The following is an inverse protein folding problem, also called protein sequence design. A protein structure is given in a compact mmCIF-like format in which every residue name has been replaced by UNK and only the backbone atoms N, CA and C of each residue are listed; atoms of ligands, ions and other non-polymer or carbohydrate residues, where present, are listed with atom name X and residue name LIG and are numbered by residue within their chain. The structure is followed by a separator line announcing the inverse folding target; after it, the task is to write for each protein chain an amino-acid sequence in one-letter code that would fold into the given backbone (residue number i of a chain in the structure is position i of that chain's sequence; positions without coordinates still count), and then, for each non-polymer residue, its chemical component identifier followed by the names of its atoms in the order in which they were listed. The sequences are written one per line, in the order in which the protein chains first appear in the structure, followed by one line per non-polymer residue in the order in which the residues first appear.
data_IF_237432427145
#
_entry.id   IF_237432427145
#
_cell.length_a   1.000
_cell.length_b   1.000
_cell.length_c   1.000
_cell.angle_alpha   90.00
_cell.angle_beta   90.00
_cell.angle_gamma   90.00
#
_symmetry.space_group_name_H-M   'P 1'
#
loop_
_entity.id
_entity.type
_entity.pdbx_description
1 polymer ?
#
# COMPACT_ATOMS: atom_id res chain seq x y z
N UNK A 1 7.73 0.92 1.96
CA UNK A 1 8.80 1.13 1.85
C UNK A 1 10.19 0.26 1.13
N UNK A 2 10.78 0.81 -0.27
CA UNK A 2 11.00 0.65 -0.90
C UNK A 2 12.26 1.64 -1.90
N UNK A 3 13.53 1.41 -1.64
CA UNK A 3 14.47 2.78 -2.19
C UNK A 3 15.22 1.52 -3.33
N UNK A 4 14.51 1.34 -4.47
CA UNK A 4 15.07 0.47 -5.68
C UNK A 4 16.69 1.50 -5.79
N UNK A 5 17.72 0.21 -5.79
CA UNK A 5 18.55 1.20 -6.18
C UNK A 5 19.21 1.36 -7.82
N UNK A 6 19.55 2.42 -7.75
CA UNK A 6 20.09 2.99 -9.29
C UNK A 6 21.32 2.25 -9.94
N UNK A 7 22.19 2.06 -8.89
CA UNK A 7 22.74 1.41 -9.20
C UNK A 7 23.37 -0.60 -8.30
N UNK A 8 24.37 -0.96 -8.69
CA UNK A 8 24.33 -2.30 -8.51
C UNK A 8 25.06 -2.50 -6.94
N UNK A 9 23.89 -3.16 -5.63
CA UNK A 9 24.35 -3.05 -4.76
C UNK A 9 25.12 -4.25 -4.34
N UNK A 10 25.40 -5.31 -5.40
CA UNK A 10 26.17 -6.95 -5.22
C UNK A 10 27.31 -6.09 -5.00
N UNK A 11 28.05 -5.30 -6.81
CA UNK A 11 29.51 -4.97 -6.98
C UNK A 11 29.94 -3.70 -6.36
N UNK A 12 28.65 -3.01 -6.18
CA UNK A 12 29.11 -1.46 -5.78
C UNK A 12 28.93 -1.29 -4.31
N UNK A 13 29.76 -1.87 -3.24
CA UNK A 13 30.17 -1.23 -1.79
C UNK A 13 29.77 0.14 -1.19
N UNK A 14 30.43 0.39 -1.73
CA UNK A 14 30.33 2.34 -1.61
C UNK A 14 28.94 2.84 -1.56
N UNK A 15 28.16 2.29 -2.61
CA UNK A 15 27.15 2.79 -3.13
C UNK A 15 25.76 1.79 -1.67
N UNK A 16 26.22 0.62 -1.86
CA UNK A 16 24.97 0.35 -0.54
C UNK A 16 25.33 0.63 0.68
N UNK A 17 26.50 1.06 1.00
CA UNK A 17 26.87 1.28 2.78
C UNK A 17 26.20 2.92 2.58
N UNK A 18 26.34 3.79 1.48
CA UNK A 18 26.14 5.37 1.52
C UNK A 18 24.66 5.06 1.64
N UNK A 19 24.08 4.64 1.18
CA UNK A 19 22.34 5.04 0.97
C UNK A 19 21.27 3.18 1.90
N UNK A 20 22.20 2.57 2.12
CA UNK A 20 21.33 1.41 2.43
C UNK A 20 21.65 1.09 3.67
N UNK A 21 22.61 0.97 4.35
CA UNK A 21 23.40 0.59 5.76
C UNK A 21 22.56 0.76 6.60
N UNK A 22 21.76 2.11 6.88
CA UNK A 22 21.11 2.62 7.99
C UNK A 22 19.86 2.00 7.73
N UNK A 23 19.43 2.09 6.46
CA UNK A 23 18.04 1.22 6.31
C UNK A 23 17.60 -0.20 6.12
N UNK A 24 18.85 -0.42 5.83
CA UNK A 24 18.39 -2.43 5.73
C UNK A 24 18.21 -2.80 7.53
N UNK A 25 18.91 -2.45 8.56
CA UNK A 25 18.65 -2.76 9.77
C UNK A 25 17.38 -2.43 10.58
N UNK A 26 16.71 -1.12 9.57
CA UNK A 26 15.41 -0.76 10.31
C UNK A 26 14.32 -1.60 9.78
N UNK A 27 14.32 -1.77 8.65
CA UNK A 27 13.67 -2.55 7.69
C UNK A 27 13.78 -4.27 7.95
N UNK A 28 14.55 -4.63 8.61
CA UNK A 28 14.66 -6.05 9.29
C UNK A 28 13.81 -5.45 10.70
N UNK A 29 14.29 -4.63 11.63
CA UNK A 29 13.51 -4.69 12.81
C UNK A 29 12.00 -4.62 12.63
N UNK A 30 11.03 -3.80 11.57
CA UNK A 30 9.98 -3.49 10.92
C UNK A 30 9.59 -5.13 10.79
N UNK A 31 10.23 -5.83 10.32
CA UNK A 31 10.18 -6.88 9.83
C UNK A 31 9.60 -8.20 11.19
N UNK A 32 10.64 -7.88 12.01
CA UNK A 32 10.77 -8.43 13.12
C UNK A 32 9.69 -8.03 14.12
N UNK A 33 9.07 -7.16 14.00
CA UNK A 33 7.90 -6.69 14.88
C UNK A 33 6.45 -7.66 14.51
N UNK A 34 6.64 -7.38 12.93
CA UNK A 34 5.60 -7.53 12.59
C UNK A 34 5.66 -9.39 12.68
N UNK A 35 6.63 -10.02 12.24
CA UNK A 35 6.21 -11.51 12.90
C UNK A 35 6.13 -11.87 14.55
N UNK A 36 6.80 -11.11 15.44
CA UNK A 36 6.11 -10.82 16.75
C UNK A 36 4.93 -10.87 17.08
N UNK A 37 4.31 -10.17 16.58
CA UNK A 37 2.64 -9.95 16.70
C UNK A 37 1.91 -10.86 15.75
N UNK A 38 2.19 -11.97 14.40
CA UNK A 38 1.44 -12.87 13.85
C UNK A 38 2.05 -13.97 15.28
N UNK A 39 3.14 -14.68 16.03
CA UNK A 39 3.23 -14.98 16.70
C UNK A 39 2.52 -14.78 18.10
N UNK A 40 1.65 -14.03 18.19
CA UNK A 40 1.07 -13.55 19.36
C UNK A 40 -0.95 -13.46 18.65
N UNK A 41 -1.21 -13.59 17.33
CA UNK A 41 -2.33 -13.56 16.97
C UNK A 41 -3.51 -14.92 17.46
N UNK A 42 -4.01 -14.61 17.91
CA UNK A 42 -5.35 -15.21 17.75
C UNK A 42 -6.22 -15.34 16.95
N UNK A 43 -6.49 -17.21 16.46
CA UNK A 43 -7.82 -16.86 15.32
C UNK A 43 -8.65 -16.50 15.88
N UNK A 44 -9.37 -15.48 15.35
CA UNK A 44 -11.06 -14.60 15.23
C UNK A 44 -11.92 -16.08 14.91
N UNK A 45 -12.82 -16.50 15.31
CA UNK A 45 -13.65 -17.43 15.74
C UNK A 45 -15.16 -16.75 15.29
N UNK A 46 -15.42 -15.45 16.16
CA UNK A 46 -16.36 -14.95 15.58
C UNK A 46 -16.99 -14.43 14.36
N UNK A 47 -18.20 -15.01 13.76
CA UNK A 47 -18.33 -15.24 11.80
C UNK A 47 -18.68 -13.24 11.70
N UNK A 48 -18.99 -12.76 12.96
CA UNK A 48 -19.54 -10.90 12.32
C UNK A 48 -18.08 -10.13 12.41
N UNK A 49 -16.97 -10.74 13.29
CA UNK A 49 -15.73 -9.92 13.12
C UNK A 49 -15.04 -10.28 12.30
N UNK A 50 -14.82 -11.18 11.46
CA UNK A 50 -14.60 -12.29 10.53
C UNK A 50 -14.85 -11.61 9.23
N UNK A 51 -16.07 -11.25 8.89
CA UNK A 51 -16.42 -10.40 7.96
C UNK A 51 -16.28 -8.90 8.10
N UNK A 52 -15.96 -7.87 9.09
CA UNK A 52 -15.33 -6.76 8.93
C UNK A 52 -13.80 -6.78 8.93
N UNK A 53 -13.05 -8.07 8.97
CA UNK A 53 -11.76 -8.11 9.49
C UNK A 53 -11.93 -8.52 7.64
N UNK A 54 -12.09 -9.31 6.95
CA UNK A 54 -12.06 -9.32 5.72
C UNK A 54 -12.82 -7.83 4.41
N UNK A 55 -13.77 -7.31 5.18
CA UNK A 55 -14.43 -6.48 4.52
C UNK A 55 -13.30 -5.04 4.40
N UNK A 56 -12.73 -5.08 5.64
CA UNK A 56 -11.81 -4.02 6.06
C UNK A 56 -10.29 -4.11 4.80
N UNK A 57 -9.41 -5.85 4.90
CA UNK A 57 -8.99 -5.93 4.01
C UNK A 57 -8.95 -5.55 2.53
N UNK A 58 -10.44 -6.27 2.21
CA UNK A 58 -10.96 -5.76 0.68
C UNK A 58 -11.03 -4.79 0.22
N UNK A 59 -11.66 -3.53 1.20
CA UNK A 59 -11.32 -2.23 0.90
C UNK A 59 -10.07 -1.86 1.21
N UNK A 60 -8.96 -1.94 1.53
CA UNK A 60 -7.29 -1.39 1.68
C UNK A 60 -7.17 -1.93 0.18
N UNK A 61 -6.85 -3.42 -0.40
CA UNK A 61 -6.85 -3.91 -1.72
C UNK A 61 -7.21 -3.12 -2.54
N UNK A 62 -8.72 -2.77 -2.76
CA UNK A 62 -9.25 -1.97 -3.34
C UNK A 62 -8.58 -0.45 -3.78
N UNK A 63 -8.40 -0.04 -2.58
CA UNK A 63 -7.73 1.25 -2.89
C UNK A 63 -6.49 1.37 -3.56
N UNK A 64 -5.59 0.27 -2.92
CA UNK A 64 -4.09 0.40 -3.41
C UNK A 64 -4.44 -0.29 -5.32
N UNK A 65 -4.92 -1.31 -5.60
CA UNK A 65 -5.46 -1.52 -6.94
C UNK A 65 -5.84 -0.49 -7.96
N UNK A 66 -6.07 0.98 -7.34
CA UNK A 66 -6.62 1.89 -8.28
C UNK A 66 -5.35 2.89 -8.11
N UNK A 67 -5.44 3.44 -6.99
CA UNK A 67 -4.59 4.32 -6.15
C UNK A 67 -3.06 3.89 -6.22
N UNK A 68 -2.08 2.94 -6.14
CA UNK A 68 -1.00 3.10 -5.79
C UNK A 68 -0.35 4.01 -6.85
N UNK A 69 0.77 4.33 -6.02
CA UNK A 69 1.73 4.74 -7.26
C UNK A 69 2.68 4.19 -8.30
N UNK A 70 2.92 3.51 -7.86
CA UNK A 70 3.96 2.46 -8.42
C UNK A 70 3.43 2.41 -9.92
N UNK A 71 2.06 2.26 -10.08
CA UNK A 71 1.24 1.79 -11.69
C UNK A 71 1.59 2.61 -12.73
N UNK A 72 1.77 3.92 -12.60
CA UNK A 72 2.58 4.31 -13.19
C UNK A 72 3.72 3.80 -13.96
N UNK A 73 4.12 3.30 -13.61
CA UNK A 73 6.06 2.75 -13.59
C UNK A 73 6.02 1.18 -14.37
N UNK A 74 4.79 0.55 -13.84
CA UNK A 74 4.41 -0.59 -14.67
C UNK A 74 3.76 -0.99 -15.44
N UNK A 75 2.73 0.28 -15.96
CA UNK A 75 1.97 0.38 -17.13
C UNK A 75 2.60 0.92 -18.07
N UNK A 76 4.46 1.52 -17.97
CA UNK A 76 5.46 2.48 -18.79
C UNK A 76 6.38 0.87 -19.37
N UNK A 77 6.52 -0.21 -18.40
CA UNK A 77 7.32 -1.23 -18.01
C UNK A 77 6.71 -2.68 -18.97
N UNK A 78 5.43 -2.66 -18.61
CA UNK A 78 5.39 -4.08 -19.04
C UNK A 78 3.86 -3.68 -19.80
N UNK A 79 3.21 -2.38 -19.86
CA UNK A 79 1.73 -2.11 -20.75
C UNK A 79 0.37 -2.29 -20.02
N UNK A 80 -0.51 -1.76 -20.30
CA UNK A 80 -1.46 -1.42 -19.39
C UNK A 80 -2.07 -2.81 -18.79
N UNK A 81 -2.42 -3.73 -19.62
CA UNK A 81 -2.92 -5.17 -19.30
C UNK A 81 -1.98 -6.17 -18.33
N UNK A 82 -0.83 -5.98 -18.66
CA UNK A 82 -0.05 -7.12 -17.59
C UNK A 82 0.38 -6.01 -16.69
N UNK A 83 0.14 -5.12 -16.57
CA UNK A 83 0.08 -4.30 -15.60
C UNK A 83 -1.14 -4.37 -14.53
N UNK A 84 -2.44 -4.40 -15.41
CA UNK A 84 -3.33 -4.60 -14.59
C UNK A 84 -3.61 -5.81 -14.23
N UNK A 85 -2.94 -6.63 -15.02
CA UNK A 85 -3.21 -7.75 -14.20
C UNK A 85 -1.94 -8.21 -12.89
N UNK A 86 -0.89 -7.85 -13.31
CA UNK A 86 0.11 -8.15 -12.02
C UNK A 86 -0.37 -7.31 -10.78
N UNK A 87 -1.27 -6.32 -11.09
CA UNK A 87 -1.62 -5.51 -9.95
C UNK A 87 -2.72 -6.01 -9.30
N UNK A 88 -3.41 -6.56 -9.78
CA UNK A 88 -4.40 -6.98 -9.87
C UNK A 88 -4.23 -8.74 -8.64
N UNK A 89 -3.94 -9.78 -9.48
CA UNK A 89 -4.08 -11.00 -9.63
C UNK A 89 -2.28 -11.27 -8.57
N UNK A 90 -1.65 -10.53 -8.59
CA UNK A 90 -0.55 -10.81 -7.50
C UNK A 90 -0.48 -9.73 -6.47
N UNK A 91 0.10 -8.61 -6.76
CA UNK A 91 0.81 -7.19 -6.34
C UNK A 91 -0.42 -7.53 -4.46
N UNK A 92 -1.90 -7.19 -4.98
CA UNK A 92 -2.71 -7.16 -4.66
C UNK A 92 -4.33 -8.19 -4.48
N UNK A 93 -3.53 -9.35 -4.83
CA UNK A 93 -4.17 -10.40 -4.90
C UNK A 93 -5.24 -10.25 -3.66
N UNK A 94 -6.71 -11.07 -3.72
CA UNK A 94 -8.01 -11.08 -3.09
C UNK A 94 -8.90 -9.73 -3.11
N UNK A 95 -8.59 -8.86 -4.15
CA UNK A 95 -9.27 -7.79 -4.47
C UNK A 95 -10.57 -8.05 -5.53
N UNK A 96 -10.53 -9.47 -6.29
CA UNK A 96 -11.01 -10.04 -6.93
C UNK A 96 -12.32 -11.39 -6.38
N UNK A 97 -11.31 -11.62 -4.93
CA UNK A 97 -12.20 -12.83 -4.25
C UNK A 97 -12.69 -12.03 -3.09
N UNK A 98 -12.28 -11.40 -2.20
CA UNK A 98 -12.71 -10.76 -0.72
C UNK A 98 -13.75 -10.39 -0.77
N UNK A 99 -14.51 -9.65 -1.94
CA UNK A 99 -15.58 -8.94 -1.79
C UNK A 99 -16.51 -8.57 -3.48
N UNK A 100 -17.41 -7.84 -3.19
CA UNK A 100 -18.05 -7.37 -4.28
C UNK A 100 -17.74 -5.94 -4.84
N UNK A 101 -17.57 -5.54 -2.98
CA UNK A 101 -17.77 -3.83 -3.81
C UNK A 101 -16.27 -3.33 -4.41
N UNK A 102 -17.00 -2.15 -5.18
CA UNK A 102 -16.29 -1.42 -6.24
C UNK A 102 -15.34 -0.51 -5.33
N UNK A 103 -14.51 0.29 -6.30
CA UNK A 103 -13.94 1.48 -5.69
C UNK A 103 -14.56 2.55 -5.06
N UNK A 104 -16.09 2.80 -5.77
CA UNK A 104 -16.99 3.90 -5.64
C UNK A 104 -17.88 3.02 -4.52
N UNK A 105 -18.00 2.26 -4.63
CA UNK A 105 -18.73 1.67 -3.41
C UNK A 105 -17.71 1.98 -1.96
N UNK A 106 -16.62 2.32 -1.85
CA UNK A 106 -16.13 2.72 -0.82
C UNK A 106 -15.62 3.46 -0.86
N UNK A 107 -14.93 4.47 -1.80
CA UNK A 107 -14.94 5.62 -2.15
C UNK A 107 -15.73 6.93 -2.94
N UNK A 108 -16.73 7.16 -2.65
CA UNK A 108 -17.76 7.87 -3.53
C UNK A 108 -17.43 9.18 -3.87
N UNK A 109 -16.48 9.88 -2.93
CA UNK A 109 -16.21 10.79 -3.11
C UNK A 109 -15.01 11.04 -4.63
N UNK A 110 -14.65 9.89 -4.75
CA UNK A 110 -13.62 9.86 -6.53
C UNK A 110 -14.73 9.70 -7.53
N UNK A 111 -15.78 9.68 -7.74
CA UNK A 111 -17.14 9.32 -8.36
C UNK A 111 -16.94 10.96 -9.37
N UNK A 112 -16.72 11.13 -10.18
CA UNK A 112 -16.88 12.36 -11.44
C UNK A 112 -18.25 12.09 -11.28
N UNK A 113 -19.07 13.58 -11.88
CA UNK A 113 -20.69 13.46 -12.61
C UNK A 113 -21.46 12.80 -13.59
N UNK A 114 -19.68 12.20 -14.19
CA UNK A 114 -20.09 11.25 -15.46
C UNK A 114 -19.82 9.22 -15.24
N UNK A 115 -19.72 9.00 -13.82
CA UNK A 115 -19.34 7.64 -13.52
C UNK A 115 -18.05 7.15 -13.70
N UNK A 116 -17.16 8.08 -14.28
CA UNK A 116 -15.51 7.81 -14.49
C UNK A 116 -14.87 8.40 -13.18
N UNK A 117 -14.29 7.54 -13.22
CA UNK A 117 -12.96 7.33 -12.03
C UNK A 117 -12.26 9.02 -11.79
N UNK A 118 -11.89 9.53 -10.98
CA UNK A 118 -11.40 10.87 -10.92
C UNK A 118 -10.00 10.48 -11.27
N UNK A 119 -9.77 11.12 -12.16
CA UNK A 119 -8.08 10.74 -12.78
C UNK A 119 -6.82 11.66 -11.65
N UNK A 120 -7.54 12.91 -10.62
CA UNK A 120 -6.20 13.16 -9.60
C UNK A 120 -6.41 11.70 -8.83
N UNK A 121 -4.60 11.52 -8.56
CA UNK A 121 -4.44 10.86 -7.45
C UNK A 121 -4.86 11.07 -5.93
N UNK A 122 -5.36 12.24 -5.47
CA UNK A 122 -5.82 12.65 -4.51
C UNK A 122 -6.83 14.01 -4.61
N UNK A 123 -8.01 13.65 -4.02
CA UNK A 123 -9.27 15.02 -3.99
C UNK A 123 -8.86 16.13 -3.22
N UNK A 124 -8.32 15.91 -1.94
CA UNK A 124 -8.18 16.63 -0.92
C UNK A 124 -6.60 17.36 -1.44
N UNK A 125 -6.13 16.94 -1.98
CA UNK A 125 -4.41 17.40 -2.45
C UNK A 125 -3.56 16.86 -1.19
N UNK A 126 -2.17 17.26 -1.78
CA UNK A 126 -1.13 16.83 -0.61
C UNK A 126 -1.13 17.58 0.77
N UNK A 127 -1.19 17.37 1.92
CA UNK A 127 -1.37 18.43 2.70
C UNK A 127 -1.04 18.28 4.23
N UNK A 128 0.14 17.91 4.25
CA UNK A 128 1.22 17.14 5.06
C UNK A 128 2.93 17.33 4.76
N UNK A 129 3.37 18.66 4.64
CA UNK A 129 4.41 19.23 4.88
C UNK A 129 5.40 18.43 6.14
N UNK A 130 4.96 18.20 6.97
CA UNK A 130 6.00 17.78 8.26
C UNK A 130 5.03 16.99 9.00
N UNK A 131 6.11 15.67 9.56
CA UNK A 131 5.76 14.48 10.21
C UNK A 131 4.43 14.85 10.90
N UNK A 132 2.96 13.91 10.28
CA UNK A 132 1.98 14.58 11.30
C UNK A 132 1.77 13.78 12.54
N UNK A 133 2.69 13.25 13.36
CA UNK A 133 2.59 12.74 14.67
C UNK A 133 4.01 13.37 15.44
N UNK A 134 3.53 13.39 16.87
CA UNK A 134 5.05 13.39 17.60
C UNK A 134 5.91 12.60 18.16
N UNK A 135 6.61 12.93 19.05
CA UNK A 135 7.55 11.98 19.08
C UNK A 135 7.35 10.59 20.36
N UNK A 136 6.11 10.89 20.68
CA UNK A 136 4.54 10.35 21.80
C UNK A 136 3.85 9.28 20.57
N UNK A 137 3.86 9.47 19.52
CA UNK A 137 2.86 9.05 18.51
C UNK A 137 1.42 9.42 18.38
N UNK A 138 0.98 10.77 19.25
CA UNK A 138 -0.11 11.39 18.97
C UNK A 138 -0.28 12.27 17.82
N UNK A 139 -1.45 12.35 17.09
CA UNK A 139 -1.20 13.23 15.81
C UNK A 139 -1.48 14.41 15.81
N UNK A 140 -0.66 14.92 15.48
CA UNK A 140 -0.44 16.63 15.18
C UNK A 140 -0.79 17.17 13.85
N UNK A 141 -1.38 16.54 12.90
CA UNK A 141 -1.67 17.03 11.30
C UNK A 141 -2.59 18.16 11.60
N UNK A 142 -2.12 19.17 11.31
CA UNK A 142 -2.78 20.43 10.81
C UNK A 142 -3.14 20.65 9.12
#
# INVERSE_FOLDING_TARGET
MDLNPVHDIINQYEYKEKYFKSLIPLGLKYAEVWLELICKAVKETDESQIFHNLEAQHRYLTWRAEKDPGRGVLKKLIGDTLAKDMLRSFLFNGVDELGSKTFNDYFPQYCCQEGNLNKKGNIIGKSFENRPWNARGEFIGE
#
